data_IF_391908586516
#
_entry.id   IF_391908586516
#
_cell.length_a   1.000
_cell.length_b   1.000
_cell.length_c   1.000
_cell.angle_alpha   90.00
_cell.angle_beta   90.00
_cell.angle_gamma   90.00
#
_symmetry.space_group_name_H-M   'P 1'
#
loop_
_entity.id
_entity.type
_entity.pdbx_description
1 polymer ?
#
# COMPACT_ATOMS: atom_id res chain seq x y z
N UNK A 1 -9.08 -1.51 6.29
CA UNK A 1 -8.35 -1.08 5.22
C UNK A 1 -8.10 -1.92 4.00
N UNK A 2 -8.48 -3.55 4.15
CA UNK A 2 -8.40 -4.75 4.02
C UNK A 2 -10.03 -4.76 3.56
N UNK A 3 -11.03 -4.30 3.75
CA UNK A 3 -12.49 -3.88 3.18
C UNK A 3 -12.57 -3.49 2.03
N UNK A 4 -11.66 -2.06 1.75
CA UNK A 4 -12.28 -1.36 0.53
C UNK A 4 -11.49 -2.00 -0.89
N UNK A 5 -10.27 -2.83 -0.51
CA UNK A 5 -9.39 -3.52 -1.40
C UNK A 5 -9.57 -5.06 -1.42
N UNK A 6 -11.05 -5.28 -0.74
CA UNK A 6 -11.40 -6.58 -0.97
C UNK A 6 -10.76 -7.73 -1.40
N UNK A 7 -9.84 -7.55 0.24
CA UNK A 7 -8.77 -8.74 0.10
C UNK A 7 -9.00 -9.10 1.58
N UNK A 8 -8.70 -10.54 1.54
CA UNK A 8 -8.66 -10.65 2.93
C UNK A 8 -7.68 -11.30 3.91
N UNK A 9 -6.11 -10.87 3.32
CA UNK A 9 -4.82 -10.42 3.48
C UNK A 9 -4.28 -9.61 3.09
N UNK A 10 -3.12 -8.88 3.40
CA UNK A 10 -2.07 -8.60 2.57
C UNK A 10 -0.77 -9.70 3.22
N UNK A 11 0.31 -9.25 1.71
CA UNK A 11 1.18 -10.11 2.30
C UNK A 11 2.53 -9.51 3.32
N UNK A 12 3.71 -10.02 3.69
CA UNK A 12 4.41 -9.35 4.61
C UNK A 12 5.54 -9.82 3.30
N UNK A 13 6.88 -9.16 3.95
CA UNK A 13 7.97 -9.32 2.93
C UNK A 13 8.69 -10.33 3.97
N UNK A 14 8.43 -10.81 4.87
CA UNK A 14 8.73 -12.08 5.21
C UNK A 14 8.14 -13.43 4.97
N UNK A 15 6.79 -13.65 4.44
CA UNK A 15 5.95 -13.82 3.95
C UNK A 15 6.58 -14.37 2.45
N UNK A 16 7.04 -13.15 1.95
CA UNK A 16 7.46 -13.48 0.07
C UNK A 16 9.13 -14.14 0.28
N UNK A 17 9.77 -13.44 1.05
CA UNK A 17 11.38 -14.07 0.89
C UNK A 17 11.02 -15.54 1.67
N UNK A 18 10.01 -16.26 2.07
CA UNK A 18 9.88 -17.27 2.72
C UNK A 18 9.68 -17.89 1.03
N UNK A 19 8.13 -17.89 0.62
CA UNK A 19 7.96 -18.45 -0.77
C UNK A 19 8.93 -18.48 -1.45
N UNK A 20 9.54 -17.13 -1.87
CA UNK A 20 10.43 -17.36 -3.13
C UNK A 20 11.91 -18.16 -2.73
N UNK A 21 12.28 -18.61 -1.16
CA UNK A 21 13.14 -19.60 -0.84
C UNK A 21 12.23 -20.94 -0.74
N UNK A 22 11.49 -21.30 -1.02
CA UNK A 22 10.52 -22.36 -0.74
C UNK A 22 10.35 -22.68 -2.68
N UNK A 23 10.68 -21.80 -3.86
CA UNK A 23 10.25 -21.83 -5.17
C UNK A 23 12.10 -22.16 -5.83
N UNK A 24 12.70 -21.97 -4.79
CA UNK A 24 14.52 -22.11 -5.61
C UNK A 24 14.81 -20.86 -6.24
N UNK A 25 14.22 -19.63 -5.91
CA UNK A 25 14.66 -18.47 -6.21
C UNK A 25 15.78 -17.76 -4.98
N UNK A 26 16.63 -17.42 -5.26
CA UNK A 26 17.63 -16.99 -4.27
C UNK A 26 17.28 -15.26 -3.96
N UNK A 27 17.20 -14.62 -2.92
CA UNK A 27 17.53 -13.65 -2.54
C UNK A 27 18.43 -12.62 -2.83
N UNK A 28 18.50 -11.54 -4.04
CA UNK A 28 19.25 -10.59 -3.75
C UNK A 28 19.92 -9.62 -2.92
N UNK A 29 18.10 -8.58 -2.79
CA UNK A 29 17.92 -7.83 -2.21
C UNK A 29 16.56 -7.61 -1.81
N UNK A 30 16.60 -7.10 -0.34
CA UNK A 30 14.84 -6.71 0.30
C UNK A 30 15.42 -5.08 1.01
N UNK A 31 13.91 -4.32 0.42
CA UNK A 31 13.91 -2.47 0.32
C UNK A 31 12.95 -2.73 1.03
N UNK A 32 13.63 -1.97 2.56
CA UNK A 32 12.29 -2.02 3.53
C UNK A 32 12.16 -0.13 3.60
N UNK A 33 11.15 -0.17 2.66
CA UNK A 33 10.66 1.53 2.67
C UNK A 33 9.25 1.86 3.62
N UNK A 34 8.56 1.28 4.55
CA UNK A 34 8.05 1.00 5.09
C UNK A 34 7.69 2.56 5.62
N UNK A 35 8.74 3.38 6.19
CA UNK A 35 8.47 5.13 6.47
C UNK A 35 7.87 6.03 5.48
N UNK A 36 8.31 5.45 4.31
CA UNK A 36 7.94 6.12 3.03
C UNK A 36 5.97 5.96 3.12
N UNK A 37 6.06 4.84 3.46
CA UNK A 37 4.46 4.07 3.04
C UNK A 37 3.14 5.40 3.77
N UNK A 38 3.39 5.88 4.89
CA UNK A 38 2.55 6.88 5.23
C UNK A 38 3.01 8.45 4.96
N UNK A 39 3.58 8.73 4.44
CA UNK A 39 4.37 10.37 3.60
C UNK A 39 3.97 10.10 1.91
N UNK A 40 3.65 9.06 1.39
CA UNK A 40 3.15 8.59 -0.02
C UNK A 40 1.53 8.88 0.00
N UNK A 41 1.11 8.06 0.94
CA UNK A 41 -0.94 8.05 1.33
C UNK A 41 -1.16 9.31 2.01
N UNK A 42 -0.46 10.34 2.37
CA UNK A 42 -0.68 11.58 3.10
C UNK A 42 -0.68 12.17 2.00
N UNK A 43 0.55 12.26 1.14
CA UNK A 43 0.41 13.35 -0.12
C UNK A 43 -1.02 12.50 -1.16
N UNK A 44 -1.09 11.69 -1.84
CA UNK A 44 -2.60 11.21 -1.89
C UNK A 44 -4.02 11.58 -1.54
N UNK A 45 -3.66 11.63 -0.43
CA UNK A 45 -5.22 11.89 0.42
C UNK A 45 -5.24 13.71 0.37
N UNK A 46 -4.05 14.97 0.45
CA UNK A 46 -4.16 15.61 0.18
C UNK A 46 -4.39 16.18 -1.05
N UNK A 47 -3.83 15.38 -2.49
CA UNK A 47 -4.47 15.89 -3.99
C UNK A 47 -6.29 15.18 -4.13
N UNK A 48 -6.42 14.14 -3.40
CA UNK A 48 -7.61 13.74 -3.43
C UNK A 48 -8.58 14.78 -2.83
N UNK A 49 -8.28 15.70 -1.68
CA UNK A 49 -8.83 16.79 -1.49
C UNK A 49 -8.95 18.32 -2.52
N UNK A 50 -7.68 18.22 -3.00
CA UNK A 50 -7.15 19.53 -3.79
C UNK A 50 -7.76 19.64 -5.06
N UNK A 51 -7.69 18.15 -5.56
CA UNK A 51 -8.49 17.94 -6.70
C UNK A 51 -10.23 17.39 -7.16
N UNK A 52 -10.76 17.78 -5.82
CA UNK A 52 -11.66 17.35 -5.55
C UNK A 52 -13.03 17.63 -6.52
N UNK A 53 -12.94 18.87 -6.94
CA UNK A 53 -13.60 19.16 -8.19
C UNK A 53 -13.90 18.74 -9.63
N UNK A 54 -12.25 18.44 -10.26
CA UNK A 54 -12.12 17.98 -10.98
C UNK A 54 -12.33 16.29 -11.34
N UNK A 55 -11.75 15.64 -9.90
CA UNK A 55 -12.26 14.58 -9.11
C UNK A 55 -13.91 13.77 -9.55
N UNK A 56 -14.64 14.67 -9.15
CA UNK A 56 -16.32 14.51 -9.35
C UNK A 56 -17.01 14.53 -10.43
N UNK A 57 -15.94 15.11 -11.72
CA UNK A 57 -16.67 15.11 -13.32
C UNK A 57 -15.98 13.41 -13.54
N UNK A 58 -15.55 12.55 -12.98
CA UNK A 58 -15.19 11.18 -13.84
C UNK A 58 -15.54 10.09 -12.88
N UNK A 59 -15.67 10.42 -10.94
CA UNK A 59 -16.05 9.33 -10.19
C UNK A 59 -16.99 10.02 -9.56
N UNK A 60 -17.79 8.84 -8.98
CA UNK A 60 -19.13 9.24 -7.80
C UNK A 60 -18.77 10.03 -5.94
N UNK A 61 -19.45 11.34 -6.01
CA UNK A 61 -18.87 11.78 -4.96
C UNK A 61 -18.72 10.28 -3.50
N UNK A 62 -19.80 9.16 -3.85
CA UNK A 62 -19.53 8.20 -2.86
C UNK A 62 -18.09 7.25 -3.04
N UNK A 63 -17.73 7.28 -3.92
CA UNK A 63 -16.31 7.24 -4.32
C UNK A 63 -15.32 6.99 -3.80
N UNK A 64 -15.17 8.66 -3.64
CA UNK A 64 -14.17 9.68 -3.01
C UNK A 64 -14.53 9.69 -1.56
N UNK A 65 -15.46 9.88 -1.01
CA UNK A 65 -15.60 9.80 0.25
C UNK A 65 -15.19 8.69 0.85
N UNK A 66 -15.55 7.45 0.62
CA UNK A 66 -14.55 5.87 1.09
C UNK A 66 -13.42 6.06 0.01
N UNK A 67 -12.99 6.42 -0.91
CA UNK A 67 -11.10 6.37 -1.03
C UNK A 67 -10.96 7.41 0.11
N UNK A 68 -10.92 8.55 0.72
CA UNK A 68 -10.37 9.49 1.62
C UNK A 68 -10.69 8.54 3.30
N UNK A 69 -11.46 8.06 3.47
CA UNK A 69 -11.39 7.37 4.71
C UNK A 69 -10.53 5.91 4.55
N UNK A 70 -10.47 5.31 3.21
CA UNK A 70 -9.24 3.93 2.83
C UNK A 70 -7.93 5.05 3.39
N UNK A 71 -7.61 5.59 2.46
CA UNK A 71 -6.02 6.61 2.87
C UNK A 71 -6.34 6.70 4.11
N UNK A 72 -6.89 7.43 4.86
CA UNK A 72 -6.62 8.10 6.82
C UNK A 72 -5.93 6.37 7.12
N UNK A 73 -6.70 5.51 7.27
CA UNK A 73 -6.73 4.20 7.30
C UNK A 73 -5.28 3.78 7.29
N UNK A 74 -5.04 3.60 6.11
CA UNK A 74 -3.40 3.10 5.35
C UNK A 74 -2.17 4.19 6.25
N UNK A 75 -2.41 5.59 6.02
CA UNK A 75 -1.42 6.81 6.88
C UNK A 75 -1.28 5.91 8.34
N UNK A 76 -2.61 6.10 8.67
CA UNK A 76 -2.84 5.77 10.19
C UNK A 76 -1.72 4.62 10.75
N UNK A 77 -2.18 3.29 9.85
CA UNK A 77 -1.79 1.78 9.99
C UNK A 77 -0.39 1.88 9.35
N UNK A 78 -0.07 3.15 8.94
CA UNK A 78 1.89 3.09 8.27
C UNK A 78 1.96 3.92 9.72
N UNK A 79 1.88 5.09 10.01
CA UNK A 79 2.44 5.53 11.34
C UNK A 79 2.72 4.83 12.18
N UNK A 80 1.57 3.47 12.52
CA UNK A 80 1.35 2.81 13.52
C UNK A 80 2.36 1.25 13.84
N UNK A 81 3.32 1.63 12.05
CA UNK A 81 4.20 0.11 11.96
C UNK A 81 3.33 -1.06 11.29
N UNK A 82 1.92 -1.04 11.28
CA UNK A 82 1.18 -2.23 11.11
C UNK A 82 1.01 -2.65 9.47
N UNK A 83 1.85 -1.56 8.41
CA UNK A 83 1.68 -1.86 7.83
C UNK A 83 3.02 -1.91 6.63
N UNK A 84 3.82 -2.41 5.85
CA UNK A 84 4.99 -2.12 5.14
C UNK A 84 5.10 -1.93 3.66
N UNK A 85 5.96 -1.16 3.15
CA UNK A 85 6.36 -1.20 2.05
C UNK A 85 7.37 -1.88 1.78
N UNK A 86 7.52 -2.88 0.78
CA UNK A 86 8.71 -3.57 0.22
C UNK A 86 9.21 -3.86 -0.96
N UNK A 87 10.14 -3.53 -1.51
CA UNK A 87 10.39 -4.10 -2.47
C UNK A 87 11.77 -5.28 -2.94
N UNK A 88 11.45 -6.07 -3.16
CA UNK A 88 12.11 -7.99 -3.28
C UNK A 88 12.19 -8.08 -4.45
N UNK A 89 13.77 -8.12 -4.73
CA UNK A 89 14.22 -8.13 -6.05
C UNK A 89 14.87 -9.82 -5.66
N UNK A 90 14.73 -10.66 -6.51
CA UNK A 90 15.19 -12.37 -5.96
C UNK A 90 15.81 -13.16 -8.18
N UNK A 91 16.25 -13.62 -7.91
CA UNK A 91 17.01 -14.27 -9.36
C UNK A 91 16.77 -16.08 -9.17
N UNK A 92 16.30 -16.65 -10.11
CA UNK A 92 16.49 -18.05 -10.33
C UNK A 92 17.98 -18.52 -11.49
N UNK A 93 18.35 -19.38 -11.04
CA UNK A 93 19.46 -19.74 -12.00
C UNK A 93 18.57 -20.74 -13.20
#
# INVERSE_FOLDING_TARGET
ILDRIHLDSLGSIEYYRKLAAQSGFQEIRVEDLSENLAAHYERVLQELTVQHHALIQVCTEEYLASMKVGLQHWVQAGKSGHLSWGILHFQRD
#
